data_IF_975590992271
#
_entry.id   IF_975590992271
#
_cell.length_a   1.000
_cell.length_b   1.000
_cell.length_c   1.000
_cell.angle_alpha   90.00
_cell.angle_beta   90.00
_cell.angle_gamma   90.00
#
_symmetry.space_group_name_H-M   'P 1'
#
loop_
_entity.id
_entity.type
_entity.pdbx_description
1 polymer ?
#
# COMPACT_ATOMS: atom_id res chain seq x y z
N UNK A 1 -6.32 -13.06 -8.04
CA UNK A 1 -4.98 -11.67 -8.21
C UNK A 1 -6.10 -10.31 -7.67
N UNK A 2 -5.02 -9.65 -7.26
CA UNK A 2 -5.66 -8.19 -6.58
C UNK A 2 -5.66 -7.71 -8.21
N UNK A 3 -7.03 -6.88 -8.29
CA UNK A 3 -7.03 -5.72 -9.06
C UNK A 3 -6.32 -4.73 -9.14
N UNK A 4 -5.95 -4.49 -10.19
CA UNK A 4 -4.86 -3.16 -10.46
C UNK A 4 -5.37 -2.44 -11.10
N UNK A 5 -5.30 -0.91 -10.66
CA UNK A 5 -5.77 0.21 -11.28
C UNK A 5 -4.70 1.36 -11.68
N UNK A 6 -4.75 1.52 -13.34
CA UNK A 6 -3.69 2.53 -13.59
C UNK A 6 -4.11 4.00 -13.13
N UNK A 7 -3.50 4.90 -12.87
CA UNK A 7 -3.61 6.40 -12.55
C UNK A 7 -3.51 7.05 -14.03
N UNK A 8 -4.74 7.29 -14.20
CA UNK A 8 -5.21 8.00 -15.24
C UNK A 8 -4.24 9.50 -15.31
N UNK A 9 -3.02 10.03 -16.34
CA UNK A 9 -2.82 11.48 -16.64
C UNK A 9 -3.63 12.54 -16.86
N UNK A 10 -3.39 13.54 -16.14
CA UNK A 10 -3.87 14.52 -16.38
C UNK A 10 -3.63 15.91 -17.30
N UNK A 11 -4.13 16.83 -17.67
CA UNK A 11 -4.32 16.88 -19.33
C UNK A 11 -3.05 17.23 -19.05
N UNK A 12 -1.58 17.94 -18.79
CA UNK A 12 -0.42 17.82 -18.88
C UNK A 12 -0.07 16.51 -19.48
N UNK A 13 -0.52 15.56 -19.25
CA UNK A 13 0.45 14.14 -19.43
C UNK A 13 0.72 13.78 -18.26
N UNK A 14 0.92 14.18 -16.93
CA UNK A 14 1.67 13.74 -15.39
C UNK A 14 0.20 12.27 -15.18
N UNK A 15 1.11 11.64 -14.38
CA UNK A 15 0.87 10.61 -13.83
C UNK A 15 0.76 10.76 -12.14
N UNK A 16 2.23 11.30 -12.23
CA UNK A 16 2.43 11.37 -10.72
C UNK A 16 1.91 12.64 -9.45
N UNK A 17 1.41 12.19 -8.67
CA UNK A 17 0.81 13.24 -7.97
C UNK A 17 1.59 14.03 -7.13
N UNK A 18 2.55 14.23 -7.15
CA UNK A 18 3.08 15.08 -7.49
C UNK A 18 3.11 16.45 -8.17
N UNK A 19 2.79 16.30 -8.89
CA UNK A 19 2.17 17.15 -10.28
C UNK A 19 1.08 17.66 -10.62
N UNK A 20 0.33 16.15 -9.93
CA UNK A 20 -1.07 16.66 -10.31
C UNK A 20 -2.42 17.39 -9.23
N UNK A 21 -2.92 18.45 -9.46
CA UNK A 21 -3.65 19.34 -8.38
C UNK A 21 -4.57 18.59 -7.62
N UNK A 22 -4.52 18.71 -5.99
CA UNK A 22 -5.43 18.42 -4.67
C UNK A 22 -6.85 17.78 -5.32
N UNK A 23 -7.61 18.14 -6.42
CA UNK A 23 -8.45 17.98 -6.93
C UNK A 23 -8.47 16.82 -8.04
N UNK A 24 -7.64 16.66 -9.05
CA UNK A 24 -7.25 15.77 -9.35
C UNK A 24 -6.70 14.30 -8.92
N UNK A 25 -6.13 14.20 -7.55
CA UNK A 25 -5.58 13.18 -6.69
C UNK A 25 -6.80 12.95 -5.97
N UNK A 26 -7.91 14.06 -5.74
CA UNK A 26 -9.09 13.70 -4.93
C UNK A 26 -10.32 12.66 -5.94
N UNK A 27 -10.11 12.73 -7.35
CA UNK A 27 -10.22 12.08 -8.19
C UNK A 27 -9.85 11.00 -8.52
N UNK A 28 -8.94 10.72 -8.37
CA UNK A 28 -8.06 9.34 -8.55
C UNK A 28 -8.52 8.22 -7.58
N UNK A 29 -8.69 9.12 -6.31
CA UNK A 29 -9.18 8.02 -5.16
C UNK A 29 -10.46 7.89 -5.38
N UNK A 30 -11.53 8.49 -5.46
CA UNK A 30 -12.52 8.57 -6.07
C UNK A 30 -12.84 7.27 -6.54
N UNK A 31 -12.30 7.64 -7.72
CA UNK A 31 -12.15 6.38 -9.33
C UNK A 31 -11.99 4.95 -8.20
N UNK A 32 -10.18 5.17 -7.85
CA UNK A 32 -10.65 3.77 -6.83
C UNK A 32 -11.09 3.05 -6.53
N UNK A 33 -12.05 4.15 -5.17
CA UNK A 33 -12.77 3.40 -4.67
C UNK A 33 -14.27 2.93 -5.16
N UNK A 34 -14.39 3.16 -6.35
CA UNK A 34 -15.70 3.45 -7.29
C UNK A 34 -15.00 1.73 -7.88
N UNK A 35 -14.21 2.01 -8.42
CA UNK A 35 -13.69 0.24 -8.76
C UNK A 35 -14.03 -0.83 -8.00
N UNK A 36 -13.54 -0.78 -6.89
CA UNK A 36 -13.22 -1.55 -5.85
C UNK A 36 -14.91 -1.91 -5.45
N UNK A 37 -15.81 -0.76 -5.49
CA UNK A 37 -17.02 -1.17 -5.16
C UNK A 37 -17.86 -1.81 -6.70
N UNK A 38 -17.11 -1.42 -7.58
CA UNK A 38 -18.04 -1.66 -8.68
C UNK A 38 -17.78 -3.31 -9.14
N UNK A 39 -16.35 -3.97 -8.40
CA UNK A 39 -15.75 -5.03 -8.73
C UNK A 39 -16.40 -6.29 -7.65
N UNK A 40 -17.16 -5.35 -6.29
CA UNK A 40 -17.21 -6.39 -5.62
C UNK A 40 -18.51 -6.43 -5.30
N UNK A 41 -19.70 -5.61 -6.54
CA UNK A 41 -20.93 -5.12 -6.25
C UNK A 41 -21.14 -4.81 -4.62
N UNK A 42 -20.45 -3.29 -4.35
CA UNK A 42 -20.68 -3.06 -2.95
C UNK A 42 -20.73 -3.90 -1.36
N UNK A 43 -19.94 -5.15 -2.01
CA UNK A 43 -19.85 -6.23 -0.55
C UNK A 43 -18.56 -5.75 -0.01
N UNK A 44 -17.70 -5.10 -0.46
CA UNK A 44 -16.02 -4.93 0.03
C UNK A 44 -15.62 -3.38 0.69
N UNK A 45 -15.41 -2.42 1.23
CA UNK A 45 -15.23 -1.39 1.57
C UNK A 45 -14.09 -1.53 2.18
N UNK A 46 -12.75 -1.01 1.20
CA UNK A 46 -11.37 -0.45 2.04
C UNK A 46 -11.04 0.31 2.74
N UNK A 47 -10.60 0.23 4.12
CA UNK A 47 -10.79 1.34 5.37
C UNK A 47 -9.21 1.72 5.21
N UNK A 48 -8.25 1.46 4.62
CA UNK A 48 -6.48 2.16 4.76
C UNK A 48 -6.47 2.39 3.15
N UNK A 49 -5.65 3.13 3.08
CA UNK A 49 -4.77 3.28 2.14
C UNK A 49 -3.30 3.55 2.48
N UNK A 50 -2.62 2.62 1.83
CA UNK A 50 -1.00 2.96 1.93
C UNK A 50 -0.73 3.43 0.32
N UNK A 51 0.46 4.42 1.07
CA UNK A 51 1.24 5.72 0.14
C UNK A 51 2.41 5.20 -0.17
N UNK A 52 3.58 5.28 -0.77
CA UNK A 52 4.91 5.98 -0.90
C UNK A 52 5.16 7.06 -0.30
N UNK A 53 6.11 6.76 0.59
CA UNK A 53 6.78 7.84 1.23
C UNK A 53 6.76 9.04 0.95
N UNK A 54 7.23 8.81 -0.10
CA UNK A 54 7.71 10.23 -1.01
C UNK A 54 6.22 11.17 -1.50
N UNK A 55 5.59 10.37 -1.88
CA UNK A 55 3.68 11.19 -2.35
C UNK A 55 3.27 11.23 -0.88
N UNK A 56 3.34 10.79 0.49
CA UNK A 56 3.00 11.05 1.46
C UNK A 56 3.11 12.43 2.12
N UNK A 57 4.68 12.61 2.06
CA UNK A 57 5.44 13.90 2.27
C UNK A 57 4.56 14.54 1.23
N UNK A 58 4.72 14.43 -0.34
CA UNK A 58 4.72 16.28 -1.01
C UNK A 58 2.68 16.34 -0.59
N UNK A 59 2.41 15.49 0.18
CA UNK A 59 0.26 15.31 0.20
C UNK A 59 0.56 16.28 1.75
N UNK A 60 1.39 15.91 1.93
CA UNK A 60 1.34 16.89 3.39
C UNK A 60 1.73 18.18 3.95
N UNK A 61 3.15 17.95 2.64
CA UNK A 61 3.27 19.63 1.93
C UNK A 61 2.61 20.25 1.11
N UNK A 62 1.68 19.82 0.23
CA UNK A 62 1.13 20.27 -0.79
C UNK A 62 -0.24 21.07 0.31
N UNK A 63 -0.86 21.71 -0.24
CA UNK A 63 -1.71 23.00 0.50
C UNK A 63 -3.23 22.87 -0.59
N UNK A 64 -4.02 23.15 -0.42
CA UNK A 64 -5.25 23.13 -1.10
C UNK A 64 -5.19 25.01 -1.70
N UNK A 65 -5.61 25.48 -2.52
CA UNK A 65 -5.76 26.77 -3.02
C UNK A 65 -6.92 27.22 -2.31
N UNK A 66 -6.43 28.24 -1.78
CA UNK A 66 -7.34 29.44 -0.41
C UNK A 66 -7.82 28.77 0.30
N UNK A 67 -7.24 28.03 0.84
CA UNK A 67 -7.05 27.57 1.80
C UNK A 67 -5.64 27.14 2.92
N UNK A 68 -5.78 27.20 4.45
CA UNK A 68 -4.92 26.56 5.07
C UNK A 68 -4.99 24.90 5.27
N UNK A 69 -5.61 24.24 4.54
CA UNK A 69 -5.03 22.83 5.26
C UNK A 69 -4.38 21.79 3.89
N UNK A 70 -3.70 21.36 4.09
CA UNK A 70 -2.97 20.23 3.45
C UNK A 70 -3.65 19.21 2.49
N UNK A 71 -3.60 19.08 1.55
CA UNK A 71 -4.07 18.12 0.98
C UNK A 71 -4.09 16.77 1.61
N UNK A 72 -3.23 16.10 2.67
CA UNK A 72 -3.52 15.15 3.60
C UNK A 72 -4.16 14.90 4.33
N UNK A 73 -4.42 16.35 5.36
CA UNK A 73 -5.32 16.51 6.14
C UNK A 73 -6.97 16.26 5.72
N UNK A 74 -6.68 17.19 4.43
CA UNK A 74 -8.39 17.11 3.78
C UNK A 74 -8.93 16.02 3.45
N UNK A 75 -7.74 14.77 2.62
CA UNK A 75 -8.30 13.17 2.71
C UNK A 75 -8.38 12.53 4.15
N UNK A 76 -7.75 12.57 4.81
CA UNK A 76 -7.98 12.06 6.39
C UNK A 76 -9.29 12.29 6.84
N UNK A 77 -9.59 13.72 6.25
CA UNK A 77 -10.79 13.99 7.34
C UNK A 77 -12.03 13.92 6.29
N UNK A 78 -11.78 13.72 4.85
CA UNK A 78 -13.34 13.65 3.85
C UNK A 78 -13.50 12.52 2.86
N UNK A 79 -12.29 11.74 2.88
CA UNK A 79 -13.17 10.49 2.52
C UNK A 79 -13.53 9.50 3.41
N UNK A 80 -14.89 8.88 2.71
CA UNK A 80 -15.81 8.27 3.16
C UNK A 80 -15.47 7.25 3.28
N UNK A 81 -15.52 6.38 4.40
CA UNK A 81 -14.66 4.87 4.90
C UNK A 81 -13.39 4.59 4.73
N UNK A 82 -12.52 5.87 4.25
CA UNK A 82 -11.30 5.54 5.13
C UNK A 82 -10.64 6.10 6.37
N UNK A 83 -10.53 5.06 6.34
CA UNK A 83 -10.17 5.34 8.31
C UNK A 83 -9.06 5.78 8.86
N UNK A 84 -7.08 5.08 7.94
CA UNK A 84 -6.10 6.30 8.07
C UNK A 84 -5.33 5.71 6.41
N UNK A 85 -4.84 7.29 6.20
CA UNK A 85 -3.56 7.08 5.25
C UNK A 85 -2.25 6.81 5.98
N UNK A 86 -1.62 5.76 5.33
CA UNK A 86 -0.13 5.26 5.60
C UNK A 86 0.78 5.53 5.05
N UNK A 87 1.74 5.41 5.35
CA UNK A 87 3.16 5.55 4.45
C UNK A 87 4.18 4.52 4.47
N UNK A 88 4.23 4.25 3.44
CA UNK A 88 4.88 2.73 3.00
C UNK A 88 6.32 3.24 2.05
N UNK A 89 7.44 3.04 2.67
CA UNK A 89 8.78 3.25 1.57
C UNK A 89 8.85 2.13 0.64
N UNK A 90 8.26 0.84 0.73
CA UNK A 90 8.33 -0.50 -0.15
C UNK A 90 7.54 0.02 -1.55
N UNK A 91 7.00 1.07 -1.69
CA UNK A 91 6.04 1.29 -2.23
C UNK A 91 6.45 2.35 -2.97
N UNK A 92 7.28 2.94 -2.81
CA UNK A 92 8.17 3.98 -3.77
C UNK A 92 8.81 3.63 -5.44
N UNK A 93 8.52 4.73 -6.09
CA UNK A 93 9.13 3.78 -7.39
C UNK A 93 10.27 3.28 -6.74
N UNK A 94 11.42 4.22 -6.43
CA UNK A 94 12.77 3.41 -6.50
C UNK A 94 12.88 2.12 -5.58
N UNK A 95 11.56 1.66 -5.36
CA UNK A 95 11.78 0.39 -4.37
C UNK A 95 11.10 -0.90 -5.24
N UNK A 96 10.12 -0.12 -6.08
CA UNK A 96 9.45 -1.34 -7.15
C UNK A 96 10.49 -1.56 -8.12
N UNK A 97 11.24 -0.41 -8.64
CA UNK A 97 12.27 -0.24 -9.70
C UNK A 97 13.19 -1.70 -9.63
N UNK A 98 13.65 -1.54 -8.22
CA UNK A 98 14.56 -2.70 -7.64
C UNK A 98 14.32 -3.96 -6.96
N UNK A 99 13.07 -4.08 -7.12
CA UNK A 99 12.43 -5.44 -6.94
C UNK A 99 11.84 -5.76 -8.05
N UNK A 100 12.31 -7.26 -8.71
CA UNK A 100 12.14 -7.93 -9.98
C UNK A 100 10.65 -8.02 -10.31
N UNK A 101 10.40 -8.71 -9.12
CA UNK A 101 8.82 -8.81 -8.77
C UNK A 101 7.51 -7.86 -9.28
N UNK A 102 8.26 -6.57 -8.15
CA UNK A 102 7.39 -5.35 -8.48
C UNK A 102 7.05 -4.68 -9.63
N UNK A 103 8.34 -5.06 -10.21
CA UNK A 103 9.05 -4.26 -11.56
C UNK A 103 8.10 -5.00 -12.11
N UNK A 104 8.27 -6.06 -12.41
CA UNK A 104 7.23 -6.98 -13.42
C UNK A 104 5.77 -6.20 -13.60
N UNK A 105 5.02 -5.83 -12.23
CA UNK A 105 3.15 -5.49 -12.56
C UNK A 105 3.35 -3.77 -12.57
N UNK A 106 4.29 -3.20 -11.86
CA UNK A 106 4.40 -2.07 -11.37
C UNK A 106 5.17 -1.20 -12.42
N UNK A 107 5.93 -2.12 -13.59
CA UNK A 107 6.90 -1.03 -14.33
C UNK A 107 7.80 -0.25 -13.56
N UNK A 108 8.32 -0.29 -12.30
CA UNK A 108 9.04 0.16 -11.80
C UNK A 108 8.38 1.58 -11.13
N UNK A 109 7.09 1.99 -11.29
CA UNK A 109 6.22 2.93 -10.78
C UNK A 109 6.01 3.13 -9.23
N UNK A 110 6.09 4.20 -8.69
CA UNK A 110 5.35 4.14 -6.93
C UNK A 110 3.61 3.80 -7.27
N UNK A 111 3.55 3.15 -6.07
CA UNK A 111 2.22 1.78 -6.16
C UNK A 111 1.63 2.88 -4.82
N UNK A 112 0.27 2.76 -4.76
CA UNK A 112 -0.88 2.97 -3.71
C UNK A 112 -1.55 1.75 -3.61
N UNK A 113 -1.72 1.16 -2.41
CA UNK A 113 -2.83 0.40 -2.00
C UNK A 113 -3.67 0.42 -1.00
N UNK A 114 -4.49 0.23 -1.47
CA UNK A 114 -6.27 0.12 -1.01
C UNK A 114 -6.31 -1.26 -0.27
N UNK A 115 -6.71 -1.18 0.49
CA UNK A 115 -6.77 -2.22 1.25
C UNK A 115 -7.89 -2.47 2.43
N UNK A 116 -8.39 -3.65 2.83
CA UNK A 116 -9.13 -3.79 4.38
C UNK A 116 -8.18 -4.12 5.17
N UNK A 117 -8.25 -3.73 6.30
CA UNK A 117 -7.57 -4.18 7.55
C UNK A 117 -8.37 -5.39 8.71
N UNK A 118 -8.58 -6.17 8.00
CA UNK A 118 -9.46 -7.33 8.88
C UNK A 118 -8.54 -8.35 8.64
N UNK A 119 -7.86 -9.46 9.84
CA UNK A 119 -7.62 -10.32 10.16
C UNK A 119 -8.08 -11.86 9.10
N UNK A 120 -9.23 -11.35 9.42
CA UNK A 120 -10.23 -12.68 8.02
C UNK A 120 -10.08 -12.31 6.38
N UNK A 121 -9.11 -10.97 6.17
CA UNK A 121 -8.67 -10.99 5.05
C UNK A 121 -7.69 -10.69 4.31
N UNK A 122 -6.63 -9.95 5.46
CA UNK A 122 -5.08 -9.72 5.47
C UNK A 122 -4.08 -10.62 6.66
N UNK A 123 -3.57 -11.15 6.70
CA UNK A 123 -2.93 -12.27 7.71
C UNK A 123 -1.50 -12.58 7.65
N UNK A 124 -0.65 -12.46 8.68
CA UNK A 124 0.68 -12.92 8.56
C UNK A 124 0.47 -14.16 9.24
N UNK A 125 0.69 -15.00 8.44
CA UNK A 125 0.89 -16.84 8.91
C UNK A 125 2.15 -16.90 9.63
N UNK A 126 2.32 -17.56 11.06
CA UNK A 126 3.62 -18.10 11.63
C UNK A 126 3.25 -19.42 11.93
N UNK A 127 3.10 -20.25 10.98
CA UNK A 127 2.83 -22.30 11.29
C UNK A 127 4.08 -21.98 12.42
N UNK A 128 4.92 -21.74 12.72
CA UNK A 128 5.98 -22.15 13.63
C UNK A 128 6.50 -21.12 14.09
N UNK A 129 5.90 -20.41 15.68
CA UNK A 129 6.74 -19.15 16.48
C UNK A 129 8.63 -19.78 16.57
N UNK A 130 8.92 -18.56 17.01
CA UNK A 130 9.91 -19.05 17.37
C UNK A 130 10.47 -20.09 18.70
N UNK A 131 11.17 -21.66 18.31
CA UNK A 131 11.16 -22.76 19.38
C UNK A 131 12.89 -22.57 19.26
N UNK A 132 13.15 -22.95 20.74
CA UNK A 132 14.19 -23.08 21.05
C UNK A 132 14.16 -24.35 21.67
N UNK A 133 15.55 -25.64 20.81
CA UNK A 133 15.72 -26.64 20.80
C UNK A 133 16.29 -26.70 22.45
N UNK A 134 16.46 -28.24 23.00
CA UNK A 134 17.14 -28.68 23.79
C UNK A 134 18.53 -28.08 23.88
N UNK A 135 19.85 -27.73 24.67
CA UNK A 135 20.95 -27.24 24.67
C UNK A 135 21.65 -28.63 24.55
N UNK A 136 22.29 -28.88 23.12
CA UNK A 136 23.44 -29.64 22.96
C UNK A 136 25.15 -29.42 23.03
N UNK A 137 25.49 -30.11 23.77
CA UNK A 137 26.98 -30.61 23.61
C UNK A 137 27.72 -31.46 22.54
N UNK A 138 28.46 -30.46 22.24
CA UNK A 138 29.66 -30.95 21.02
C UNK A 138 31.02 -30.70 21.40
N UNK A 139 31.85 -31.13 21.86
CA UNK A 139 33.10 -30.92 22.20
C UNK A 139 33.37 -30.11 23.64
N UNK A 140 33.73 -29.01 22.93
CA UNK A 140 33.84 -27.65 24.03
C UNK A 140 32.92 -26.61 24.20
N UNK A 141 31.87 -27.18 23.19
CA UNK A 141 30.91 -26.05 22.50
C UNK A 141 29.53 -26.87 22.73
N UNK A 142 28.87 -25.46 23.19
CA UNK A 142 27.30 -25.70 23.29
C UNK A 142 26.58 -25.10 22.46
N UNK A 143 25.24 -25.76 21.60
CA UNK A 143 24.97 -25.32 20.81
C UNK A 143 23.37 -25.43 21.25
N UNK A 144 23.04 -24.26 20.38
CA UNK A 144 21.46 -23.51 20.96
C UNK A 144 20.90 -23.27 19.98
N UNK A 145 19.90 -24.73 19.05
CA UNK A 145 19.39 -25.10 17.80
C UNK A 145 17.92 -24.11 18.16
N UNK A 146 17.91 -22.76 16.70
CA UNK A 146 16.64 -22.50 17.28
C UNK A 146 16.10 -22.39 16.05
N UNK A 147 15.07 -22.36 15.75
CA UNK A 147 13.88 -22.72 14.60
C UNK A 147 12.78 -21.91 14.63
N UNK A 148 12.18 -21.23 13.54
CA UNK A 148 10.94 -20.34 13.35
C UNK A 148 10.50 -20.37 11.75
N UNK A 149 9.26 -20.09 11.86
CA UNK A 149 8.60 -20.29 10.41
C UNK A 149 7.98 -19.29 9.91
N UNK A 150 7.92 -18.23 8.81
CA UNK A 150 7.11 -17.35 8.76
C UNK A 150 7.16 -17.05 6.73
N UNK A 151 5.49 -17.82 6.83
CA UNK A 151 5.05 -17.55 5.29
C UNK A 151 5.06 -16.50 4.85
N UNK A 152 4.93 -15.24 5.31
CA UNK A 152 4.55 -13.99 4.84
C UNK A 152 2.84 -13.58 4.89
N UNK A 153 3.08 -12.54 4.40
CA UNK A 153 1.30 -11.52 4.26
C UNK A 153 0.57 -12.73 3.26
N UNK A 154 -0.80 -13.39 3.97
CA UNK A 154 -1.61 -13.86 2.79
C UNK A 154 -2.90 -12.99 2.61
N UNK A 155 -3.60 -12.67 1.54
CA UNK A 155 -4.81 -11.94 1.45
C UNK A 155 -5.65 -13.39 0.79
N UNK A 156 -6.70 -13.19 1.54
CA UNK A 156 -7.05 -14.62 1.70
C UNK A 156 -8.95 -13.95 0.27
N UNK A 157 -8.84 -12.77 0.36
CA UNK A 157 -9.71 -11.93 -0.48
C UNK A 157 -9.59 -10.90 -1.38
N UNK A 158 -8.61 -11.35 -2.49
CA UNK A 158 -8.01 -10.31 -3.41
C UNK A 158 -9.00 -9.03 -3.30
N UNK A 159 -10.11 -9.60 -4.09
CA UNK A 159 -10.61 -8.13 -4.11
C UNK A 159 -11.09 -7.30 -2.84
N UNK A 160 -10.97 -7.47 -1.58
CA UNK A 160 -10.71 -6.60 -0.67
C UNK A 160 -9.67 -5.56 -0.71
N UNK A 161 -8.40 -5.55 -1.68
CA UNK A 161 -7.23 -4.88 -2.11
C UNK A 161 -7.42 -4.02 -3.42
N UNK A 162 -6.80 -3.19 -3.96
CA UNK A 162 -6.68 -2.12 -5.21
C UNK A 162 -5.36 -2.05 -5.24
N UNK A 163 -4.92 -2.59 -6.16
CA UNK A 163 -3.17 -1.70 -6.19
C UNK A 163 -3.29 -0.36 -7.56
N UNK A 164 -2.86 0.52 -7.43
CA UNK A 164 -2.70 1.45 -7.79
C UNK A 164 -1.37 2.27 -8.39
N UNK A 165 -1.24 2.08 -9.67
CA UNK A 165 0.17 1.94 -10.50
C UNK A 165 0.51 3.45 -11.00
N UNK A 166 1.45 3.83 -10.39
CA UNK A 166 1.66 5.44 -11.56
C UNK A 166 1.29 6.98 -10.40
N UNK A 167 0.94 6.34 -8.85
CA UNK A 167 1.36 7.59 -7.81
C UNK A 167 2.48 8.08 -8.07
N UNK A 168 3.54 7.90 -8.07
CA UNK A 168 5.15 8.68 -8.06
C UNK A 168 5.84 7.89 -9.11
N UNK A 169 7.01 8.51 -9.83
CA UNK A 169 7.58 8.07 -10.89
C UNK A 169 8.90 8.43 -10.06
N UNK A 170 9.95 7.80 -10.77
CA UNK A 170 12.04 8.14 -10.04
C UNK A 170 11.93 9.61 -11.00
#
# INVERSE_FOLDING_TARGET
>A
DIPVFTIQANDNGDTSWKDKTADEILADISAMLQQVNATTMNVEHPDYLALPSDTYIDLATKRIPDTNITTLTFLKENLPGIKDIVQCAELNANATDTNPYAKASTGGKGVALLYTKDPEKLAIEIPMPFYQHPLQYEKLETIIPCESRVVGAMIYYPLSALIAVGVSEN
#
